data_IF_424151294812
#
_entry.id   IF_424151294812
#
_cell.length_a   1.000
_cell.length_b   1.000
_cell.length_c   1.000
_cell.angle_alpha   90.00
_cell.angle_beta   90.00
_cell.angle_gamma   90.00
#
_symmetry.space_group_name_H-M   'P 1'
#
loop_
_entity.id
_entity.type
_entity.pdbx_description
1 polymer ?
#
# COMPACT_ATOMS: atom_id res chain seq x y z
N UNK A 1 16.80 7.54 15.78
CA UNK A 1 15.57 7.18 15.68
C UNK A 1 14.93 5.97 14.30
N UNK A 2 14.97 5.15 13.91
CA UNK A 2 14.29 4.16 13.00
C UNK A 2 13.14 4.01 13.47
N UNK A 3 11.53 4.95 12.23
CA UNK A 3 10.55 4.87 11.97
C UNK A 3 10.18 3.06 12.19
N UNK A 4 9.73 2.49 13.10
CA UNK A 4 9.17 0.91 12.69
C UNK A 4 7.43 1.04 12.83
N UNK A 5 7.31 0.22 11.26
CA UNK A 5 5.82 -0.12 10.90
C UNK A 5 5.77 -1.43 10.95
N UNK A 6 4.60 -1.62 11.15
CA UNK A 6 4.42 -3.56 10.99
C UNK A 6 2.81 -3.54 9.82
N UNK A 7 2.78 -4.42 8.99
CA UNK A 7 1.56 -4.46 8.42
C UNK A 7 1.26 -6.08 8.73
N UNK A 8 -0.38 -6.03 8.99
CA UNK A 8 -1.11 -7.11 9.23
C UNK A 8 -1.79 -6.77 8.16
N UNK A 9 -2.39 -8.66 7.18
CA UNK A 9 -2.96 -9.28 6.65
C UNK A 9 -4.53 -10.06 7.25
N UNK A 10 -5.25 -10.23 6.46
CA UNK A 10 -6.41 -11.24 7.23
C UNK A 10 -6.04 -12.49 6.26
N UNK A 11 -6.08 -13.78 7.12
CA UNK A 11 -5.59 -14.92 7.10
C UNK A 11 -6.59 -15.53 5.59
N UNK A 12 -7.58 -14.98 5.01
CA UNK A 12 -8.02 -15.33 4.29
C UNK A 12 -9.10 -14.28 3.27
N UNK A 13 -8.72 -14.57 1.50
CA UNK A 13 -9.30 -13.19 0.95
C UNK A 13 -10.10 -14.28 -0.13
N UNK A 14 -11.30 -13.76 -0.71
CA UNK A 14 -11.82 -14.03 -1.56
C UNK A 14 -11.64 -14.11 -2.80
N UNK A 15 -10.66 -13.82 -3.47
CA UNK A 15 -10.05 -13.74 -4.62
C UNK A 15 -8.42 -13.68 -4.45
N UNK A 16 -7.50 -14.24 -5.20
CA UNK A 16 -5.94 -14.02 -5.46
C UNK A 16 -6.05 -12.44 -5.79
N UNK A 17 -7.22 -11.28 -6.41
CA UNK A 17 -6.73 -10.28 -6.70
C UNK A 17 -7.10 -9.47 -5.42
N UNK A 18 -8.05 -9.75 -4.26
CA UNK A 18 -8.11 -8.75 -3.11
C UNK A 18 -6.89 -9.28 -2.64
N UNK A 19 -6.34 -9.96 -2.13
CA UNK A 19 -5.05 -10.63 -1.53
C UNK A 19 -3.82 -9.66 -2.04
N UNK A 20 -3.73 -9.51 -3.33
CA UNK A 20 -2.56 -9.04 -3.87
C UNK A 20 -2.41 -7.64 -3.61
N UNK A 21 -4.06 -7.25 -3.91
CA UNK A 21 -4.48 -5.53 -4.36
C UNK A 21 -4.33 -5.19 -2.87
N UNK A 22 -4.51 -5.92 -1.29
CA UNK A 22 -4.59 -5.36 -0.19
C UNK A 22 -2.93 -5.61 0.39
N UNK A 23 -2.40 -6.82 -0.48
CA UNK A 23 -0.76 -6.74 0.21
C UNK A 23 -0.41 -5.08 -0.62
N UNK A 24 -0.46 -4.97 -1.43
CA UNK A 24 -0.07 -4.01 -2.72
C UNK A 24 0.13 -2.47 -1.91
N UNK A 25 -1.55 -2.05 -1.39
CA UNK A 25 -1.66 -1.39 -0.40
C UNK A 25 -0.87 -0.84 0.69
N UNK A 26 -0.36 -2.25 1.31
CA UNK A 26 0.23 -1.52 2.53
C UNK A 26 1.89 -1.44 2.17
N UNK A 27 2.02 -2.19 1.44
CA UNK A 27 3.73 -2.09 0.72
C UNK A 27 3.76 -0.20 0.72
N UNK A 28 2.65 0.49 -0.06
CA UNK A 28 2.73 1.79 -0.94
C UNK A 28 3.04 2.78 0.91
N UNK A 29 1.93 2.01 1.66
CA UNK A 29 2.15 2.73 3.36
C UNK A 29 3.74 1.84 4.00
N UNK A 30 4.34 1.49 3.55
CA UNK A 30 6.03 1.22 4.01
C UNK A 30 6.28 1.67 3.27
N UNK A 31 6.04 1.75 1.98
CA UNK A 31 7.01 3.24 1.19
C UNK A 31 6.92 4.20 1.55
N UNK A 32 6.13 4.92 2.32
CA UNK A 32 6.13 6.04 2.41
C UNK A 32 6.79 6.66 3.65
N UNK A 33 6.52 5.65 4.59
CA UNK A 33 7.26 5.61 6.21
C UNK A 33 8.53 6.02 5.58
N UNK A 34 9.27 4.35 5.03
CA UNK A 34 10.58 4.21 5.04
C UNK A 34 11.59 4.89 4.21
N UNK A 35 10.89 5.13 2.92
CA UNK A 35 11.78 5.62 1.98
C UNK A 35 11.38 7.09 1.82
N UNK A 36 10.07 7.45 1.75
CA UNK A 36 9.77 8.91 1.57
C UNK A 36 9.59 9.72 3.08
N UNK A 37 9.95 9.42 4.02
CA UNK A 37 10.46 9.48 5.32
C UNK A 37 8.66 10.27 5.91
N UNK A 38 7.85 10.07 5.38
CA UNK A 38 6.25 10.69 5.73
C UNK A 38 5.72 9.69 7.37
N UNK A 39 5.82 10.45 8.83
CA UNK A 39 5.42 9.53 9.00
C UNK A 39 4.14 9.48 9.94
N UNK A 40 3.50 10.02 8.66
CA UNK A 40 1.36 9.72 8.61
C UNK A 40 0.90 8.50 7.87
N UNK A 41 1.61 8.10 6.75
CA UNK A 41 1.85 7.51 5.75
C UNK A 41 -0.11 7.15 5.24
N UNK A 42 -0.45 8.63 4.97
CA UNK A 42 -2.18 8.61 4.47
C UNK A 42 -2.48 8.50 3.21
N UNK A 43 -3.44 8.37 2.66
CA UNK A 43 -3.61 8.24 1.82
C UNK A 43 -3.65 10.10 1.23
N UNK A 44 -2.65 10.06 0.92
CA UNK A 44 -2.32 11.66 0.06
C UNK A 44 -1.89 11.44 -1.33
N UNK A 45 -0.99 12.51 -1.55
CA UNK A 45 -0.64 12.64 -3.48
C UNK A 45 0.09 11.51 -3.65
N UNK A 46 1.16 11.18 -2.60
CA UNK A 46 2.04 10.84 -2.47
C UNK A 46 1.65 8.94 -2.95
N UNK A 47 0.56 8.53 -2.00
CA UNK A 47 0.27 7.42 -2.12
C UNK A 47 -0.93 7.44 -3.51
N UNK A 48 -1.89 8.48 -3.86
CA UNK A 48 -2.30 8.51 -5.23
C UNK A 48 -1.29 8.18 -6.21
N UNK A 49 -0.55 8.82 -6.41
CA UNK A 49 0.86 8.54 -7.26
C UNK A 49 1.13 6.93 -7.62
N UNK A 50 0.35 5.91 -7.28
CA UNK A 50 1.07 4.85 -7.08
C UNK A 50 -0.72 4.41 -7.96
N UNK A 51 -1.51 4.76 -8.25
CA UNK A 51 -2.93 4.46 -9.01
C UNK A 51 -2.26 4.18 -10.59
N UNK A 52 -1.59 4.44 -11.02
CA UNK A 52 -1.26 4.43 -12.67
C UNK A 52 -0.37 3.20 -12.81
N UNK A 53 0.86 3.21 -11.78
CA UNK A 53 1.86 1.49 -11.38
C UNK A 53 0.31 0.49 -11.49
N UNK A 54 -0.31 0.60 -10.46
CA UNK A 54 -1.39 -0.34 -10.22
C UNK A 54 -2.18 -0.28 -11.33
N UNK A 55 -2.93 0.35 -12.11
CA UNK A 55 -3.72 0.13 -13.31
C UNK A 55 -3.19 -0.40 -14.59
N UNK A 56 -1.74 -0.42 -14.42
CA UNK A 56 -0.26 -1.29 -15.36
C UNK A 56 -0.43 -2.49 -15.47
N UNK A 57 -0.88 -3.07 -14.69
CA UNK A 57 -0.67 -4.34 -14.18
C UNK A 57 -2.30 -5.31 -13.59
N UNK A 58 -3.08 -4.56 -13.85
CA UNK A 58 -4.94 -4.51 -13.68
C UNK A 58 -5.07 -4.74 -12.29
N UNK A 59 -4.00 -3.99 -11.60
CA UNK A 59 -4.51 -3.62 -10.14
C UNK A 59 -5.65 -2.57 -9.53
N UNK A 60 -6.25 -2.26 -8.97
CA UNK A 60 -6.72 -1.05 -8.36
C UNK A 60 -5.89 -0.68 -6.83
N UNK A 61 -5.92 0.91 -6.97
CA UNK A 61 -5.42 1.22 -5.53
C UNK A 61 -6.65 1.79 -5.03
N UNK A 62 -7.29 1.06 -4.11
CA UNK A 62 -8.16 1.92 -3.34
C UNK A 62 -8.27 2.23 -1.57
N UNK A 63 -8.95 3.18 -1.43
CA UNK A 63 -8.94 3.74 -0.30
C UNK A 63 -9.10 2.82 0.98
#
# INVERSE_FOLDING_TARGET
DTLWMSMELASKFSTWKDFIETLAHEMVHLYQIQIQKDPYANHNKNFYAWKNTFSTVGLNLER
#
